data_IF_445073663651
#
_entry.id   IF_445073663651
#
_cell.length_a   1.000
_cell.length_b   1.000
_cell.length_c   1.000
_cell.angle_alpha   90.00
_cell.angle_beta   90.00
_cell.angle_gamma   90.00
#
_symmetry.space_group_name_H-M   'P 1'
#
loop_
_entity.id
_entity.type
_entity.pdbx_description
1 polymer ?
#
# COMPACT_ATOMS: atom_id res chain seq x y z
N UNK A 1 -21.18 1.40 -13.66
CA UNK A 1 -21.42 2.23 -14.15
C UNK A 1 -21.00 1.19 -15.73
N UNK A 2 -22.04 2.14 -16.87
CA UNK A 2 -21.40 1.58 -17.86
C UNK A 2 -20.12 2.13 -18.28
N UNK A 3 -19.76 1.17 -19.56
CA UNK A 3 -18.69 1.75 -20.41
C UNK A 3 -19.07 3.21 -20.76
N UNK A 4 -20.09 3.63 -21.12
CA UNK A 4 -20.25 4.98 -21.43
C UNK A 4 -20.24 6.09 -20.06
N UNK A 5 -20.85 5.39 -19.14
CA UNK A 5 -21.03 6.51 -17.96
C UNK A 5 -19.50 6.40 -17.36
N UNK A 6 -18.27 5.46 -16.96
CA UNK A 6 -16.91 5.43 -17.11
C UNK A 6 -16.16 6.19 -17.76
N UNK A 7 -16.22 6.59 -18.77
CA UNK A 7 -15.90 7.27 -19.83
C UNK A 7 -15.79 8.59 -19.30
N UNK A 8 -17.24 9.44 -19.52
CA UNK A 8 -17.91 10.19 -18.96
C UNK A 8 -17.39 10.88 -17.58
N UNK A 9 -17.44 10.03 -16.56
CA UNK A 9 -16.83 10.28 -15.12
C UNK A 9 -15.11 10.65 -15.03
N UNK A 10 -14.81 9.96 -16.21
CA UNK A 10 -12.77 10.47 -16.58
C UNK A 10 -13.07 11.48 -16.72
N UNK A 11 -13.59 11.49 -17.96
CA UNK A 11 -13.57 12.94 -18.72
C UNK A 11 -13.26 14.19 -17.96
N UNK A 12 -15.02 14.23 -16.95
CA UNK A 12 -15.42 15.01 -16.25
C UNK A 12 -14.41 15.52 -14.87
N UNK A 13 -13.92 14.40 -14.32
CA UNK A 13 -12.55 14.58 -13.24
C UNK A 13 -11.16 15.13 -14.01
N UNK A 14 -11.10 14.62 -14.92
CA UNK A 14 -9.95 14.73 -15.77
C UNK A 14 -9.83 16.56 -16.16
N UNK A 15 -10.61 17.05 -16.50
CA UNK A 15 -11.32 18.59 -16.93
C UNK A 15 -11.58 19.10 -15.62
N UNK A 16 -12.50 18.89 -15.07
CA UNK A 16 -12.84 19.97 -13.82
C UNK A 16 -11.90 19.82 -12.03
N UNK A 17 -11.74 18.50 -11.78
CA UNK A 17 -11.19 18.43 -10.40
C UNK A 17 -9.65 18.17 -10.61
N UNK A 18 -8.94 18.08 -11.60
CA UNK A 18 -7.59 18.86 -11.79
C UNK A 18 -7.30 20.43 -11.83
N UNK A 19 -8.06 21.02 -12.31
CA UNK A 19 -8.30 22.55 -12.69
C UNK A 19 -8.17 23.10 -10.96
N UNK A 20 -8.63 22.97 -10.24
CA UNK A 20 -8.81 23.15 -8.80
C UNK A 20 -7.91 22.87 -8.00
N UNK A 21 -6.84 22.13 -8.22
CA UNK A 21 -5.79 21.23 -7.34
C UNK A 21 -6.45 20.46 -6.40
N UNK A 22 -7.89 20.81 -6.31
CA UNK A 22 -8.66 19.48 -5.75
C UNK A 22 -7.87 17.69 -5.76
N UNK A 23 -8.59 17.16 -4.84
CA UNK A 23 -7.61 15.87 -4.56
C UNK A 23 -8.77 15.20 -4.82
N UNK A 24 -10.25 15.79 -4.60
CA UNK A 24 -11.27 14.77 -4.59
C UNK A 24 -12.49 15.72 -4.57
N UNK A 25 -13.41 15.53 -5.05
CA UNK A 25 -14.78 15.99 -5.20
C UNK A 25 -15.66 16.13 -4.15
N UNK A 26 -16.26 17.27 -4.07
CA UNK A 26 -17.28 17.42 -2.69
C UNK A 26 -18.02 16.76 -3.13
N UNK A 27 -19.14 16.26 -1.96
CA UNK A 27 -20.09 15.34 -1.99
C UNK A 27 -21.18 16.49 -2.66
N UNK A 28 -21.56 16.92 -2.73
CA UNK A 28 -22.29 17.69 -3.94
C UNK A 28 -22.14 17.83 -5.34
N UNK A 29 -21.08 17.64 -5.60
CA UNK A 29 -20.47 17.46 -6.65
C UNK A 29 -20.66 16.18 -7.24
N UNK A 30 -20.20 15.30 -6.34
CA UNK A 30 -20.63 13.86 -6.87
C UNK A 30 -22.35 13.05 -6.56
N UNK A 31 -23.05 13.97 -6.38
CA UNK A 31 -24.39 13.89 -6.36
C UNK A 31 -24.88 14.73 -7.59
N UNK A 32 -24.78 15.50 -7.84
CA UNK A 32 -24.53 16.24 -9.58
C UNK A 32 -24.15 15.82 -10.51
N UNK A 33 -22.80 15.02 -10.13
CA UNK A 33 -22.61 14.04 -11.20
C UNK A 33 -23.62 12.73 -11.34
N UNK A 34 -23.55 12.18 -10.18
CA UNK A 34 -24.70 10.94 -10.04
C UNK A 34 -26.33 11.50 -10.50
N UNK A 35 -26.60 12.63 -10.63
CA UNK A 35 -27.99 12.84 -10.91
C UNK A 35 -28.00 12.90 -12.64
N UNK A 36 -26.52 13.69 -12.93
CA UNK A 36 -26.71 13.73 -14.50
C UNK A 36 -26.26 12.39 -15.51
N UNK A 37 -25.36 11.32 -14.37
CA UNK A 37 -25.38 10.76 -15.43
C UNK A 37 -26.17 9.25 -14.98
N UNK A 38 -27.30 9.21 -14.00
CA UNK A 38 -28.62 8.22 -13.75
C UNK A 38 -28.02 7.28 -13.02
N UNK A 39 -27.04 7.49 -12.06
CA UNK A 39 -26.57 6.67 -11.20
C UNK A 39 -26.44 6.73 -10.04
N UNK A 40 -26.14 5.85 -9.25
CA UNK A 40 -26.11 6.49 -8.12
C UNK A 40 -24.56 6.67 -7.55
N UNK A 41 -24.72 8.14 -6.50
CA UNK A 41 -23.56 8.63 -5.81
C UNK A 41 -22.46 7.10 -5.70
N UNK A 42 -23.14 6.93 -4.54
CA UNK A 42 -22.03 5.54 -4.32
C UNK A 42 -21.16 4.87 -5.03
N UNK A 43 -21.70 4.14 -6.24
CA UNK A 43 -21.01 4.22 -7.49
C UNK A 43 -20.28 4.75 -7.61
N UNK A 44 -20.72 6.09 -7.86
CA UNK A 44 -19.77 6.78 -8.71
C UNK A 44 -18.47 6.94 -7.85
N UNK A 45 -18.66 7.43 -6.46
CA UNK A 45 -17.30 7.57 -5.21
C UNK A 45 -16.60 5.90 -5.48
N UNK A 46 -17.51 5.02 -5.00
CA UNK A 46 -16.49 3.56 -5.43
C UNK A 46 -15.69 3.45 -6.80
N UNK A 47 -15.87 3.92 -8.12
CA UNK A 47 -15.72 3.85 -9.10
C UNK A 47 -14.53 5.05 -8.92
N UNK A 48 -14.50 6.14 -8.79
CA UNK A 48 -13.35 7.09 -8.71
C UNK A 48 -12.37 6.55 -7.40
N UNK A 49 -12.57 6.13 -6.47
CA UNK A 49 -11.75 6.16 -5.33
C UNK A 49 -10.87 4.66 -6.10
N UNK A 50 -11.45 3.52 -6.54
CA UNK A 50 -10.67 2.52 -7.32
C UNK A 50 -9.91 2.54 -8.02
N UNK A 51 -10.61 4.36 -8.97
CA UNK A 51 -9.67 4.39 -10.31
C UNK A 51 -8.70 5.92 -9.66
N UNK A 52 -8.98 6.12 -9.31
CA UNK A 52 -7.72 7.75 -8.96
C UNK A 52 -7.45 7.61 -7.91
N UNK A 53 -7.33 6.45 -6.50
CA UNK A 53 -6.20 6.25 -6.15
C UNK A 53 -4.99 5.34 -6.55
N UNK A 54 -5.29 5.10 -7.77
CA UNK A 54 -4.44 4.24 -9.02
C UNK A 54 -3.35 5.47 -9.97
N UNK A 55 -4.04 6.88 -10.11
CA UNK A 55 -3.55 7.70 -10.74
C UNK A 55 -2.66 8.84 -9.89
N UNK A 56 -2.50 8.50 -8.79
CA UNK A 56 -1.79 9.54 -7.56
C UNK A 56 -0.47 8.87 -7.24
N UNK A 57 -0.19 7.72 -7.31
CA UNK A 57 1.18 6.86 -7.28
C UNK A 57 2.27 7.77 -7.54
N UNK A 58 1.99 8.85 -8.78
CA UNK A 58 2.94 10.11 -9.16
C UNK A 58 3.07 11.40 -8.32
N UNK A 59 2.50 11.10 -7.74
CA UNK A 59 2.73 12.52 -6.54
C UNK A 59 4.06 12.91 -5.89
N UNK A 60 4.72 13.32 -7.06
CA UNK A 60 6.52 13.92 -6.70
C UNK A 60 5.84 14.91 -5.53
N UNK A 61 6.18 14.32 -4.32
CA UNK A 61 6.87 14.84 -3.52
C UNK A 61 8.27 15.71 -3.37
N UNK A 62 8.66 16.68 -4.05
CA UNK A 62 9.53 17.38 -4.52
C UNK A 62 10.22 17.41 -2.87
N UNK A 63 11.48 16.59 -2.82
CA UNK A 63 12.39 16.31 -1.16
C UNK A 63 12.43 15.12 -0.68
N UNK A 64 11.79 13.62 -1.49
CA UNK A 64 11.66 12.67 -0.90
C UNK A 64 13.08 12.04 -2.07
N UNK A 65 14.15 11.66 -1.34
CA UNK A 65 14.85 10.90 -1.92
C UNK A 65 15.10 9.20 -1.41
N UNK A 66 14.88 8.21 -1.79
CA UNK A 66 14.79 7.34 -0.97
C UNK A 66 16.28 6.82 -1.06
N UNK A 67 17.27 7.18 -1.81
CA UNK A 67 18.17 6.74 -1.89
C UNK A 67 19.25 7.67 -0.86
N UNK A 68 18.49 8.72 -0.41
CA UNK A 68 19.16 9.86 0.30
C UNK A 68 18.86 9.40 1.44
N UNK A 69 17.33 9.05 2.15
CA UNK A 69 16.92 8.66 3.41
C UNK A 69 17.82 7.65 3.74
N UNK A 70 17.91 6.09 3.02
CA UNK A 70 18.66 5.03 3.31
C UNK A 70 20.00 5.02 2.70
N UNK A 71 20.77 6.01 2.25
CA UNK A 71 22.29 6.08 2.00
C UNK A 71 23.29 5.05 3.35
N UNK A 72 22.73 5.03 4.48
CA UNK A 72 23.34 3.97 5.60
C UNK A 72 23.33 2.71 5.01
N UNK A 73 22.06 2.46 4.39
CA UNK A 73 22.13 0.81 4.10
C UNK A 73 23.44 0.79 3.16
N UNK A 74 24.16 1.05 2.83
CA UNK A 74 25.73 0.80 2.25
C UNK A 74 25.10 -0.25 0.75
N UNK A 75 25.76 -1.23 1.02
CA UNK A 75 25.72 -1.98 -0.19
C UNK A 75 24.69 -2.75 -0.13
N UNK A 76 23.90 -2.98 0.50
CA UNK A 76 22.12 -2.67 0.98
C UNK A 76 21.12 -2.40 0.36
N UNK A 77 21.48 -1.17 -0.50
CA UNK A 77 20.85 -0.21 -0.56
C UNK A 77 19.84 -0.56 -1.92
N UNK A 78 20.21 -1.31 -2.78
CA UNK A 78 19.75 -1.54 -4.28
C UNK A 78 18.95 -2.83 -4.27
N UNK A 79 19.38 -3.79 -3.49
CA UNK A 79 18.73 -4.95 -3.13
C UNK A 79 17.13 -4.40 -2.50
N UNK A 80 17.39 -3.29 -1.53
CA UNK A 80 16.00 -2.88 -0.54
C UNK A 80 15.41 -1.65 -1.88
N UNK A 81 15.82 -1.35 -2.48
CA UNK A 81 15.33 0.14 -3.54
C UNK A 81 14.54 -1.41 -4.57
N UNK A 82 15.15 -2.11 -4.98
CA UNK A 82 14.55 -3.29 -5.72
C UNK A 82 13.22 -3.72 -5.15
N UNK A 83 13.23 -4.57 -3.95
CA UNK A 83 12.38 -5.13 -3.18
C UNK A 83 11.07 -4.17 -2.80
N UNK A 84 11.38 -2.79 -2.77
CA UNK A 84 10.15 -1.56 -2.05
C UNK A 84 9.39 -1.47 -3.64
N UNK A 85 9.98 -1.10 -4.83
CA UNK A 85 9.78 -0.91 -6.22
C UNK A 85 8.65 -2.97 -6.45
N UNK A 86 8.90 -3.28 -6.32
CA UNK A 86 8.70 -4.50 -6.66
C UNK A 86 7.02 -4.85 -5.64
N UNK A 87 7.21 -3.99 -3.98
CA UNK A 87 6.06 -4.01 -3.58
C UNK A 87 5.11 -3.18 -3.86
N UNK A 88 5.34 -2.02 -4.62
CA UNK A 88 4.72 -1.20 -5.50
C UNK A 88 4.06 -1.66 -6.52
N UNK A 89 4.04 -2.74 -7.06
CA UNK A 89 3.63 -3.24 -8.19
C UNK A 89 2.47 -3.97 -8.15
N UNK A 90 1.76 -3.28 -8.70
CA UNK A 90 -0.02 -3.81 -8.92
C UNK A 90 -0.07 -5.51 -8.96
N UNK A 91 -0.50 -5.99 -7.62
CA UNK A 91 -1.05 -7.52 -8.00
C UNK A 91 -2.09 -7.60 -8.69
N UNK A 92 -2.14 -8.41 -9.45
CA UNK A 92 -3.45 -8.96 -10.30
C UNK A 92 -4.97 -9.27 -8.81
N UNK A 93 -6.00 -8.69 -9.02
CA UNK A 93 -6.88 -9.70 -7.99
C UNK A 93 -7.26 -10.42 -7.84
N UNK A 94 -7.38 -11.19 -9.28
CA UNK A 94 -7.42 -13.10 -9.07
C UNK A 94 -6.43 -13.18 -9.05
N UNK A 95 -5.12 -13.32 -8.42
CA UNK A 95 -4.07 -14.07 -8.28
C UNK A 95 -3.95 -14.94 -7.54
N UNK A 96 -5.20 -15.71 -7.62
CA UNK A 96 -5.49 -17.48 -7.29
C UNK A 96 -4.83 -18.02 -5.44
N UNK A 97 -3.86 -16.78 -5.19
CA UNK A 97 -3.51 -17.32 -3.71
C UNK A 97 -4.56 -16.92 -2.23
N UNK A 98 -5.45 -16.54 -2.79
CA UNK A 98 -6.33 -16.32 -1.70
C UNK A 98 -7.90 -17.18 -1.44
N UNK A 99 -7.73 -17.93 -0.58
CA UNK A 99 -9.16 -18.90 -0.20
C UNK A 99 -10.35 -17.99 0.17
N UNK A 100 -10.16 -16.90 1.54
CA UNK A 100 -10.92 -16.29 1.67
C UNK A 100 -10.46 -14.45 1.80
N UNK A 101 -11.46 -13.78 0.97
CA UNK A 101 -11.29 -12.23 0.60
C UNK A 101 -12.75 -11.57 1.24
N UNK A 102 -12.92 -11.75 2.42
CA UNK A 102 -14.10 -11.64 2.77
C UNK A 102 -14.30 -10.14 3.96
N UNK A 103 -14.81 -9.36 4.08
CA UNK A 103 -14.85 -8.75 4.98
C UNK A 103 -15.15 -6.89 5.33
N UNK A 104 -15.23 -6.32 6.16
CA UNK A 104 -15.13 -4.68 5.84
C UNK A 104 -13.86 -3.85 5.57
N UNK A 105 -13.39 -4.41 6.01
CA UNK A 105 -11.09 -3.80 5.83
C UNK A 105 -11.14 -4.22 4.16
N UNK A 106 -10.92 -2.68 3.47
CA UNK A 106 -10.85 -3.85 1.91
C UNK A 106 -9.47 -2.88 1.70
N UNK A 107 -8.37 -3.02 1.45
CA UNK A 107 -7.33 -2.83 1.12
C UNK A 107 -7.44 -1.22 0.00
N UNK A 108 -6.23 -0.49 0.21
CA UNK A 108 -6.47 1.19 -0.45
C UNK A 108 -5.19 0.43 -1.42
N UNK A 109 -4.56 -0.15 -1.66
CA UNK A 109 -3.76 -0.47 -3.16
C UNK A 109 -4.88 -0.64 -3.80
N UNK A 110 -6.06 -0.98 -4.17
CA UNK A 110 -6.44 -1.58 -4.97
C UNK A 110 -6.49 -3.19 -5.24
N UNK A 111 -5.88 -3.95 -4.93
CA UNK A 111 -5.64 -5.12 -5.42
C UNK A 111 -6.45 -6.17 -4.48
N UNK A 112 -7.89 -5.62 -4.58
CA UNK A 112 -8.69 -6.33 -4.22
C UNK A 112 -8.81 -6.92 -2.73
N UNK A 113 -8.06 -7.07 -2.05
CA UNK A 113 -8.37 -7.83 -0.60
C UNK A 113 -8.77 -7.17 0.42
N UNK A 114 -9.37 -8.08 1.11
CA UNK A 114 -10.28 -7.72 2.27
C UNK A 114 -10.56 -8.88 3.19
N UNK A 115 -10.58 -8.47 4.23
CA UNK A 115 -10.42 -9.36 5.73
C UNK A 115 -11.72 -9.08 6.93
N UNK A 116 -11.99 -9.77 7.62
CA UNK A 116 -12.94 -9.33 8.79
C UNK A 116 -11.99 -8.85 9.89
N UNK A 117 -10.63 -8.41 10.19
CA UNK A 117 -9.44 -8.08 11.25
C UNK A 117 -8.98 -7.00 10.59
N UNK A 118 -9.08 -6.08 11.49
CA UNK A 118 -7.91 -4.92 11.37
C UNK A 118 -6.25 -5.20 11.37
N UNK A 119 -6.23 -6.16 12.22
CA UNK A 119 -4.83 -6.68 12.26
C UNK A 119 -4.45 -7.06 11.13
N UNK A 120 -4.71 -8.12 10.34
CA UNK A 120 -4.52 -8.98 9.04
C UNK A 120 -5.14 -7.45 8.14
N UNK A 121 -5.63 -6.62 7.93
CA UNK A 121 -5.96 -5.39 7.20
C UNK A 121 -4.10 -4.64 6.85
N UNK A 122 -3.58 -4.21 8.52
CA UNK A 122 -2.84 -3.40 8.17
C UNK A 122 -1.30 -4.39 7.91
N UNK A 123 -1.65 -5.36 8.18
CA UNK A 123 -0.23 -6.68 7.78
C UNK A 123 0.03 -6.54 5.92
N UNK A 124 -1.66 -6.88 5.16
CA UNK A 124 -1.48 -6.33 4.36
C UNK A 124 -1.64 -5.56 3.78
N UNK A 125 -2.00 -4.25 4.31
CA UNK A 125 -0.88 -2.96 3.37
C UNK A 125 0.54 -2.65 3.45
N UNK A 126 0.95 -3.19 4.78
CA UNK A 126 2.36 -3.35 5.36
C UNK A 126 3.30 -4.22 3.66
N UNK A 127 2.45 -4.90 3.19
CA UNK A 127 2.85 -5.54 1.50
C UNK A 127 3.12 -4.47 0.42
N UNK A 128 2.37 -3.59 0.82
CA UNK A 128 2.39 -2.13 -0.40
C UNK A 128 3.09 -1.44 -0.51
N UNK A 129 2.98 -1.15 1.38
CA UNK A 129 4.69 0.02 2.01
C UNK A 129 5.21 -0.73 2.86
N UNK A 130 5.87 -1.23 2.65
CA UNK A 130 6.92 -1.88 4.03
C UNK A 130 6.99 -0.85 4.33
N UNK A 131 6.99 -0.86 6.09
CA UNK A 131 7.81 0.01 6.89
C UNK A 131 8.90 -0.62 8.31
N UNK A 132 8.98 -2.00 7.73
CA UNK A 132 10.12 -3.01 8.55
C UNK A 132 10.99 -3.88 6.91
N UNK A 133 12.24 -4.12 7.17
CA UNK A 133 12.57 -5.11 6.44
C UNK A 133 13.66 -5.94 7.04
N UNK A 134 13.94 -7.04 6.46
CA UNK A 134 14.95 -7.92 7.41
C UNK A 134 15.65 -8.60 6.03
N UNK A 135 16.70 -8.34 6.15
CA UNK A 135 17.69 -8.73 5.44
C UNK A 135 18.61 -10.00 6.07
N UNK A 136 18.61 -11.15 5.19
CA UNK A 136 19.25 -12.37 6.22
C UNK A 136 20.63 -12.33 6.46
N UNK A 137 21.25 -11.96 7.68
CA UNK A 137 22.93 -12.00 7.74
C UNK A 137 23.60 -13.12 7.06
N UNK A 138 23.26 -14.15 7.33
CA UNK A 138 23.82 -14.80 6.51
C UNK A 138 23.62 -15.58 5.30
N UNK A 139 22.46 -15.62 4.66
CA UNK A 139 22.25 -15.13 2.70
C UNK A 139 22.93 -14.24 2.48
N UNK A 140 23.23 -13.16 2.70
CA UNK A 140 23.49 -12.16 2.50
C UNK A 140 25.23 -12.36 2.09
N UNK A 141 25.77 -12.78 2.99
CA UNK A 141 27.53 -13.54 2.62
C UNK A 141 28.22 -14.18 2.05
N UNK A 142 26.96 -14.98 1.41
CA UNK A 142 26.68 -15.81 0.30
C UNK A 142 26.52 -15.68 -1.01
N UNK A 143 27.63 -15.31 -1.85
CA UNK A 143 27.76 -15.04 -3.25
C UNK A 143 27.29 -15.81 -4.46
N UNK A 144 26.65 -16.89 -3.81
CA UNK A 144 25.95 -17.71 -5.02
C UNK A 144 24.70 -18.12 -5.11
N UNK A 145 23.86 -17.21 -4.07
CA UNK A 145 22.54 -16.99 -3.44
C UNK A 145 21.81 -15.37 -3.51
N UNK A 146 21.08 -15.44 -4.14
CA UNK A 146 20.11 -14.10 -3.77
C UNK A 146 19.68 -13.95 -2.68
N UNK A 147 20.06 -13.31 -2.10
CA UNK A 147 19.87 -12.84 -0.10
C UNK A 147 18.53 -12.81 0.23
N UNK A 148 17.96 -13.17 1.12
CA UNK A 148 16.77 -13.54 1.54
C UNK A 148 16.44 -12.42 2.10
N UNK A 149 15.23 -11.80 1.69
CA UNK A 149 15.08 -10.21 1.59
C UNK A 149 13.62 -9.85 2.15
N UNK A 150 12.67 -9.97 3.12
CA UNK A 150 11.45 -10.04 3.24
C UNK A 150 11.30 -8.51 4.06
N UNK A 151 9.57 -7.87 4.18
CA UNK A 151 9.14 -7.08 5.16
C UNK A 151 8.22 -7.63 6.32
N UNK A 152 8.25 -8.77 6.25
CA UNK A 152 7.04 -9.35 7.56
C UNK A 152 8.28 -10.47 7.98
N UNK A 153 8.51 -10.14 9.57
CA UNK A 153 9.32 -10.73 10.74
C UNK A 153 8.76 -12.33 10.47
N UNK A 154 7.68 -12.35 10.55
CA UNK A 154 7.25 -14.41 10.74
C UNK A 154 7.64 -15.15 9.10
N UNK A 155 7.88 -14.25 8.30
CA UNK A 155 8.23 -15.10 7.26
C UNK A 155 9.76 -15.15 7.24
N UNK A 156 10.39 -14.08 7.88
CA UNK A 156 12.07 -14.35 8.42
C UNK A 156 12.05 -15.40 9.50
N UNK A 157 11.18 -15.09 10.67
CA UNK A 157 11.47 -16.09 11.25
C UNK A 157 11.50 -17.73 10.81
N UNK A 158 10.36 -17.35 10.32
CA UNK A 158 10.18 -19.26 9.17
C UNK A 158 11.74 -19.09 8.35
N UNK A 159 11.68 -18.41 7.60
CA UNK A 159 13.35 -18.97 7.03
C UNK A 159 14.32 -19.07 7.62
N UNK A 160 14.40 -18.08 8.61
CA UNK A 160 15.72 -18.58 9.81
C UNK A 160 15.84 -19.99 10.13
N UNK A 161 14.51 -20.32 10.59
CA UNK A 161 14.57 -21.49 11.37
C UNK A 161 14.43 -22.82 10.25
N UNK A 162 14.27 -22.51 9.25
CA UNK A 162 14.75 -23.81 8.00
C UNK A 162 15.97 -23.58 7.62
N UNK A 163 16.24 -22.87 7.11
CA UNK A 163 17.65 -22.29 6.44
C UNK A 163 18.65 -22.13 7.52
N UNK A 164 18.83 -22.05 8.51
CA UNK A 164 19.98 -21.38 9.48
C UNK A 164 19.63 -22.48 10.57
N UNK A 165 19.52 -23.66 10.21
CA UNK A 165 19.09 -24.52 12.04
C UNK A 165 19.81 -24.55 12.93
N UNK A 166 21.07 -24.26 13.40
CA UNK A 166 21.86 -23.98 14.17
C UNK A 166 22.03 -22.42 15.18
N UNK A 167 21.01 -21.86 14.04
CA UNK A 167 21.26 -20.43 14.58
C UNK A 167 19.68 -20.47 15.37
N UNK A 168 20.02 -19.44 16.79
CA UNK A 168 18.67 -18.71 17.45
C UNK A 168 17.73 -17.93 16.31
N UNK A 169 16.36 -18.09 15.68
CA UNK A 169 15.88 -17.31 14.87
C UNK A 169 15.43 -16.30 15.26
N UNK A 170 15.32 -15.91 16.61
CA UNK A 170 15.27 -14.35 16.82
C UNK A 170 16.74 -13.74 16.96
N UNK A 171 17.70 -14.44 17.36
CA UNK A 171 19.24 -13.54 17.34
C UNK A 171 19.48 -13.42 15.99
N UNK A 172 19.43 -14.39 14.65
CA UNK A 172 19.87 -13.80 13.20
C UNK A 172 18.49 -12.72 12.69
N UNK A 173 17.20 -12.83 13.43
CA UNK A 173 16.46 -11.57 13.07
C UNK A 173 16.82 -10.16 13.59
N UNK A 174 17.41 -10.30 14.91
CA UNK A 174 17.92 -8.66 15.42
C UNK A 174 19.00 -8.30 14.66
N UNK A 175 19.95 -9.62 14.37
CA UNK A 175 21.18 -9.20 13.12
C UNK A 175 20.79 -8.97 11.68
N UNK A 176 19.86 -9.06 11.58
CA UNK A 176 19.18 -9.00 10.17
C UNK A 176 18.14 -8.06 9.89
N UNK A 177 17.84 -7.22 10.52
CA UNK A 177 17.17 -6.10 10.74
C UNK A 177 17.78 -4.84 10.14
N UNK A 178 16.76 -4.68 8.99
CA UNK A 178 17.57 -2.83 8.47
C UNK A 178 16.81 -1.88 9.45
N UNK A 179 18.02 -1.02 9.60
CA UNK A 179 17.55 0.49 9.91
C UNK A 179 16.65 1.22 8.96
N UNK A 180 15.69 0.49 8.33
CA UNK A 180 15.25 0.94 7.03
C UNK A 180 14.01 2.01 7.70
N UNK A 181 14.38 3.39 6.44
CA UNK A 181 13.52 4.63 6.50
C UNK A 181 12.20 4.70 5.24
N UNK A 182 11.48 3.68 6.24
CA UNK A 182 10.40 3.68 4.86
C UNK A 182 9.81 4.93 4.81
N UNK A 183 8.87 4.74 3.49
CA UNK A 183 8.36 6.17 2.89
C UNK A 183 6.98 5.55 2.60
N UNK A 184 5.94 6.54 2.98
CA UNK A 184 4.44 6.48 3.37
C UNK A 184 3.77 7.68 2.57
N UNK A 185 2.71 7.00 1.83
CA UNK A 185 1.63 8.41 1.93
C UNK A 185 0.75 8.79 3.25
N UNK A 186 1.12 9.95 3.71
CA UNK A 186 0.40 10.63 4.46
C UNK A 186 -0.85 10.94 4.10
N UNK A 187 -1.42 10.76 3.32
CA UNK A 187 -2.83 11.58 2.83
C UNK A 187 -3.89 10.19 3.05
N UNK A 188 -5.10 10.36 3.82
CA UNK A 188 -5.74 9.30 3.40
C UNK A 188 -6.73 8.86 2.20
N UNK A 189 -6.86 8.27 1.46
CA UNK A 189 -7.18 7.57 0.46
C UNK A 189 -8.96 7.34 0.46
N UNK A 190 -9.69 7.59 1.53
CA UNK A 190 -11.07 8.29 1.70
C UNK A 190 -11.10 9.25 2.14
N UNK A 191 -10.65 10.14 2.47
CA UNK A 191 -10.87 11.31 3.18
C UNK A 191 -10.00 12.34 2.94
N UNK A 192 -9.87 14.14 3.12
CA UNK A 192 -9.15 14.73 2.96
C UNK A 192 -7.95 15.18 3.85
N UNK A 193 -8.05 14.05 5.25
CA UNK A 193 -7.27 13.94 6.13
C UNK A 193 -5.62 13.39 6.32
N UNK A 194 -4.39 14.36 6.63
CA UNK A 194 -3.16 13.99 6.48
C UNK A 194 -2.97 13.38 8.06
N UNK A 195 -1.97 12.10 7.85
CA UNK A 195 -1.51 11.75 9.26
C UNK A 195 -0.23 12.16 9.02
N UNK A 196 0.61 12.01 10.42
CA UNK A 196 2.20 12.20 10.62
C UNK A 196 3.00 10.82 10.61
N UNK A 197 2.23 9.91 10.71
CA UNK A 197 2.80 8.04 11.11
C UNK A 197 1.76 7.60 10.11
N UNK A 198 2.67 5.98 9.50
CA UNK A 198 1.90 5.39 9.35
C UNK A 198 1.00 4.50 10.28
N UNK A 199 1.46 4.64 11.52
CA UNK A 199 0.67 3.73 12.61
C UNK A 199 -0.60 5.01 12.57
N UNK A 200 -0.74 6.41 12.62
CA UNK A 200 -1.98 6.75 12.70
C UNK A 200 -2.89 6.94 11.11
N UNK A 201 -2.11 7.07 10.41
CA UNK A 201 -2.47 6.69 8.75
C UNK A 201 -3.62 5.67 8.80
N UNK A 202 -2.94 4.18 9.60
CA UNK A 202 -3.35 2.98 10.01
C UNK A 202 -4.97 2.91 10.53
N UNK A 203 -4.92 3.48 11.93
CA UNK A 203 -5.54 4.08 12.77
C UNK A 203 -6.92 5.16 12.27
N UNK A 204 -6.61 5.92 11.26
CA UNK A 204 -7.89 6.85 11.07
C UNK A 204 -7.86 5.56 9.52
N UNK A 205 -7.75 5.22 9.09
CA UNK A 205 -8.39 4.44 7.79
C UNK A 205 -9.12 3.50 8.44
N UNK A 206 -8.66 2.70 9.26
CA UNK A 206 -9.70 1.67 9.98
C UNK A 206 -11.13 2.23 10.62
N UNK A 207 -11.10 3.34 11.53
CA UNK A 207 -12.47 4.17 11.54
C UNK A 207 -13.88 4.58 10.56
N UNK A 208 -12.84 4.78 9.20
CA UNK A 208 -13.49 4.78 7.59
C UNK A 208 -14.42 3.36 7.61
N UNK A 209 -13.57 2.28 8.06
CA UNK A 209 -14.70 0.69 7.99
C UNK A 209 -15.57 0.53 9.01
N UNK A 210 -15.09 1.35 10.61
CA UNK A 210 -16.07 1.14 11.86
C UNK A 210 -16.93 1.86 11.57
N UNK A 211 -16.91 3.23 11.07
CA UNK A 211 -17.84 3.59 10.56
C UNK A 211 -18.83 3.45 9.56
N UNK A 212 -18.28 2.67 8.99
CA UNK A 212 -19.30 2.33 7.72
C UNK A 212 -20.56 0.62 7.88
N UNK A 213 -20.32 0.27 9.15
CA UNK A 213 -21.44 -1.02 10.02
C UNK A 213 -22.10 -0.16 11.07
#
# INVERSE_FOLDING_TARGET
LTKKQKLFVRQWIENFVDRESRSFPANEEVNALATLIHSSPQIILEYIHNKFALTRTSSATSGYSFKEKNRHLGASLDAVERYVIACHRRRAPNDGRRKINIGPYRCTYGCGYRTKRPFDWRRHEETHEPQELWLCHFCRQNEHQNPFLVNRKDKFLSHSKSAHKDWDPEQVSMMSKLDFHAKFDPKCPICPETTDSWNDRCKHIIRHFEDDI
#
